data_IF_781646435429
#
_entry.id   IF_781646435429
#
_cell.length_a   1.000
_cell.length_b   1.000
_cell.length_c   1.000
_cell.angle_alpha   90.00
_cell.angle_beta   90.00
_cell.angle_gamma   90.00
#
_symmetry.space_group_name_H-M   'P 1'
#
loop_
_entity.id
_entity.type
_entity.pdbx_description
1 polymer ?
#
# COMPACT_ATOMS: atom_id res chain seq x y z
N UNK A 1 -8.94 12.53 -18.95
CA UNK A 1 -8.59 10.72 -18.26
C UNK A 1 -7.37 10.21 -18.78
N UNK A 2 -6.82 9.42 -18.09
CA UNK A 2 -5.77 8.68 -18.88
C UNK A 2 -6.50 7.22 -18.86
N UNK A 3 -6.75 6.78 -20.14
CA UNK A 3 -7.36 5.15 -19.97
C UNK A 3 -6.18 4.27 -20.08
N UNK A 4 -5.49 3.82 -19.21
CA UNK A 4 -4.44 2.69 -19.25
C UNK A 4 -5.01 1.78 -18.89
N UNK A 5 -4.83 0.63 -19.88
CA UNK A 5 -6.16 -0.74 -19.65
C UNK A 5 -4.83 -2.26 -19.87
N UNK A 6 -3.73 -1.94 -19.49
CA UNK A 6 -3.22 -3.33 -19.20
C UNK A 6 -2.40 -3.01 -18.18
N UNK A 7 -1.58 -3.97 -17.30
CA UNK A 7 -0.81 -4.26 -16.53
C UNK A 7 0.58 -3.38 -16.99
N UNK A 8 1.14 -4.01 -17.71
CA UNK A 8 2.30 -3.42 -18.72
C UNK A 8 2.38 -2.23 -18.71
N UNK A 9 1.47 -1.52 -19.23
CA UNK A 9 1.20 -0.12 -19.41
C UNK A 9 1.12 0.47 -17.82
N UNK A 10 0.58 0.38 -17.24
CA UNK A 10 0.98 0.33 -15.58
C UNK A 10 2.23 0.34 -15.36
N UNK A 11 2.99 -0.46 -15.73
CA UNK A 11 4.39 -0.49 -15.29
C UNK A 11 5.21 0.34 -16.07
N UNK A 12 5.16 0.33 -17.39
CA UNK A 12 5.36 1.81 -18.28
C UNK A 12 5.56 2.89 -17.58
N UNK A 13 4.07 3.23 -17.41
CA UNK A 13 3.65 4.46 -16.21
C UNK A 13 4.57 4.59 -15.37
N UNK A 14 4.65 3.55 -14.64
CA UNK A 14 5.54 3.44 -13.08
C UNK A 14 6.90 4.40 -13.90
N UNK A 15 7.45 3.50 -14.27
CA UNK A 15 9.07 3.70 -14.90
C UNK A 15 8.96 4.73 -15.50
N UNK A 16 8.39 5.37 -16.19
CA UNK A 16 7.84 7.00 -16.30
C UNK A 16 8.53 7.91 -15.35
N UNK A 17 7.43 7.97 -14.23
CA UNK A 17 7.58 8.79 -13.39
C UNK A 17 8.88 8.04 -12.14
N UNK A 18 8.73 7.01 -11.56
CA UNK A 18 9.44 6.74 -10.60
C UNK A 18 11.06 6.78 -11.16
N UNK A 19 11.40 6.85 -12.69
CA UNK A 19 12.54 6.73 -13.38
C UNK A 19 13.85 5.08 -12.91
N UNK A 20 12.94 3.91 -12.13
CA UNK A 20 13.32 3.13 -12.12
C UNK A 20 12.40 1.70 -12.53
N UNK A 21 13.16 0.57 -12.23
CA UNK A 21 12.06 -0.71 -12.38
C UNK A 21 11.19 -0.35 -10.96
N UNK A 22 9.76 -1.22 -11.22
CA UNK A 22 9.31 -1.26 -9.95
C UNK A 22 10.08 -3.06 -9.23
N UNK A 23 10.22 -3.19 -7.77
CA UNK A 23 11.09 -4.04 -7.25
C UNK A 23 10.08 -4.74 -6.95
N UNK A 24 9.84 -6.15 -6.58
CA UNK A 24 8.74 -6.91 -5.60
C UNK A 24 9.66 -7.89 -5.26
N UNK A 25 9.14 -8.36 -4.23
CA UNK A 25 9.99 -9.26 -3.30
C UNK A 25 9.12 -10.64 -3.98
N UNK A 26 9.48 -12.16 -3.68
CA UNK A 26 8.70 -13.17 -3.81
C UNK A 26 8.34 -13.35 -3.37
N UNK A 27 7.34 -12.50 -2.09
CA UNK A 27 6.56 -13.08 -1.12
C UNK A 27 5.59 -11.32 -1.10
N UNK A 28 6.09 -10.63 -2.41
CA UNK A 28 4.95 -9.37 -2.65
C UNK A 28 3.38 -10.27 -2.76
N UNK A 29 2.55 -9.88 -2.32
CA UNK A 29 1.16 -9.93 -2.92
C UNK A 29 0.78 -8.59 -3.88
N UNK A 30 0.96 -8.77 -5.33
CA UNK A 30 0.39 -8.23 -6.30
C UNK A 30 -1.51 -8.03 -6.92
N UNK A 31 -1.93 -6.81 -6.53
CA UNK A 31 -3.32 -6.76 -7.16
C UNK A 31 -2.76 -6.06 -8.46
N UNK A 32 -3.58 -5.74 -9.19
CA UNK A 32 -3.82 -4.86 -10.92
C UNK A 32 -5.02 -5.17 -10.52
N UNK A 33 -5.68 -3.72 -10.94
CA UNK A 33 -6.89 -2.83 -11.49
C UNK A 33 -6.68 -1.96 -12.54
N UNK A 34 -7.62 -2.45 -13.74
CA UNK A 34 -6.88 -1.84 -15.25
C UNK A 34 -7.55 -0.25 -14.97
N UNK A 35 -8.44 0.23 -14.01
CA UNK A 35 -8.72 1.65 -13.77
C UNK A 35 -8.02 2.26 -12.94
N UNK A 36 -7.90 1.65 -11.63
CA UNK A 36 -7.22 1.71 -10.78
C UNK A 36 -6.00 1.90 -10.38
N UNK A 37 -5.11 0.84 -11.30
CA UNK A 37 -3.62 0.74 -11.34
C UNK A 37 -2.91 -0.73 -10.42
N UNK A 38 -1.94 -0.50 -10.14
CA UNK A 38 -0.96 -1.77 -9.20
C UNK A 38 -0.77 -1.19 -7.74
N UNK A 39 -1.48 -2.39 -6.95
CA UNK A 39 -0.68 -2.18 -5.40
C UNK A 39 -0.25 -3.32 -5.37
N UNK A 40 1.14 -3.08 -4.40
CA UNK A 40 1.39 -4.27 -3.83
C UNK A 40 1.90 -4.51 -2.47
N UNK A 41 1.86 -5.23 -1.46
CA UNK A 41 2.31 -4.97 0.09
C UNK A 41 2.49 -6.62 0.17
N UNK A 42 2.85 -6.90 1.27
CA UNK A 42 3.40 -7.83 2.31
C UNK A 42 2.37 -7.32 3.77
N UNK A 43 2.32 -8.03 4.54
CA UNK A 43 2.00 -8.31 5.85
C UNK A 43 2.70 -9.12 6.49
N UNK A 44 2.83 -8.85 8.22
CA UNK A 44 2.94 -9.57 9.15
C UNK A 44 2.12 -9.74 10.31
N UNK A 45 2.47 -10.12 11.45
CA UNK A 45 1.59 -10.63 12.27
C UNK A 45 0.97 -9.41 12.70
N UNK A 46 1.23 -7.88 12.95
CA UNK A 46 0.76 -6.77 13.09
C UNK A 46 0.68 -5.58 12.00
N UNK A 47 1.37 -5.65 10.65
CA UNK A 47 1.31 -4.44 9.97
C UNK A 47 1.11 -5.06 8.37
N UNK A 48 0.48 -4.14 8.19
CA UNK A 48 0.47 -3.93 6.40
C UNK A 48 1.68 -3.11 5.84
N UNK A 49 2.35 -3.94 5.10
CA UNK A 49 3.55 -3.06 4.28
C UNK A 49 2.97 -2.56 2.96
N UNK A 50 2.33 -1.45 2.07
CA UNK A 50 2.46 -0.69 1.11
C UNK A 50 3.81 -0.85 0.46
N UNK A 51 4.40 -1.15 -0.34
CA UNK A 51 5.64 -1.87 -1.22
C UNK A 51 5.45 -0.85 -2.43
N UNK A 52 4.21 -1.32 -3.03
CA UNK A 52 4.21 -0.56 -4.31
C UNK A 52 2.70 0.14 -4.52
N UNK A 53 2.37 1.72 -5.04
CA UNK A 53 1.37 1.96 -5.64
C UNK A 53 1.63 2.71 -6.83
N UNK A 54 0.93 2.52 -7.72
CA UNK A 54 0.61 3.42 -9.15
C UNK A 54 -0.74 3.19 -9.71
N UNK A 55 -1.16 4.43 -9.71
CA UNK A 55 -2.95 4.89 -10.55
C UNK A 55 -3.21 6.04 -9.51
N UNK A 56 -4.53 5.35 -9.29
CA UNK A 56 -5.11 6.21 -8.29
C UNK A 56 -5.18 5.87 -6.57
N UNK A 57 -4.27 6.56 -6.31
CA UNK A 57 -3.84 6.60 -4.57
C UNK A 57 -4.86 6.66 -3.46
N UNK A 58 -5.89 7.58 -3.93
CA UNK A 58 -6.85 7.55 -3.13
C UNK A 58 -7.63 5.96 -3.28
N UNK A 59 -8.05 5.69 -4.08
CA UNK A 59 -8.24 4.25 -4.01
C UNK A 59 -7.97 3.30 -3.26
N UNK A 60 -6.65 3.47 -3.90
CA UNK A 60 -5.89 2.56 -3.10
C UNK A 60 -5.03 2.72 -1.26
N UNK A 61 -5.65 4.15 -1.08
CA UNK A 61 -5.69 4.14 0.44
C UNK A 61 -6.46 3.61 1.32
N UNK A 62 -7.70 3.52 0.82
CA UNK A 62 -8.73 3.59 1.30
C UNK A 62 -8.98 1.37 1.44
N UNK A 63 -8.26 0.92 -0.05
CA UNK A 63 -8.45 -0.23 0.10
C UNK A 63 -7.46 -1.01 0.83
N UNK A 64 -6.03 -0.23 0.82
CA UNK A 64 -5.22 -0.96 2.53
C UNK A 64 -5.51 -0.52 3.51
N UNK A 65 -6.81 0.37 3.69
CA UNK A 65 -7.24 0.48 4.98
C UNK A 65 -8.54 -0.75 5.50
N UNK A 66 -9.21 -1.35 4.50
CA UNK A 66 -9.84 -2.37 4.74
C UNK A 66 -9.43 -3.49 4.82
N UNK A 67 -8.74 -3.55 4.14
CA UNK A 67 -7.30 -4.68 3.82
C UNK A 67 -7.07 -4.94 5.26
N UNK A 68 -6.32 -4.15 6.07
CA UNK A 68 -5.48 -4.21 7.13
C UNK A 68 -7.05 -4.57 8.32
N UNK A 69 -7.93 -3.81 8.01
CA UNK A 69 -9.43 -4.33 8.83
C UNK A 69 -9.54 -5.74 8.85
N UNK A 70 -9.54 -6.02 7.37
CA UNK A 70 -10.35 -7.09 7.32
C UNK A 70 -9.50 -8.68 7.66
N UNK A 71 -7.90 -8.08 7.41
CA UNK A 71 -6.56 -9.19 7.92
C UNK A 71 -6.55 -9.21 9.32
N UNK A 72 -7.34 -8.61 10.07
CA UNK A 72 -7.05 -8.25 11.49
C UNK A 72 -5.69 -7.51 11.95
N UNK A 73 -4.96 -6.73 11.25
CA UNK A 73 -3.87 -5.87 11.40
C UNK A 73 -4.32 -4.70 12.14
N UNK A 74 -3.53 -4.17 12.46
CA UNK A 74 -3.87 -2.40 13.22
C UNK A 74 -3.01 -1.62 12.85
N UNK A 75 -2.08 -1.67 11.69
CA UNK A 75 -1.01 -0.89 11.43
C UNK A 75 -0.93 -0.49 9.78
N UNK A 76 -1.02 -0.24 9.21
CA UNK A 76 -0.47 0.51 7.71
C UNK A 76 0.65 1.06 7.48
N UNK A 77 1.75 0.49 7.04
CA UNK A 77 3.06 1.22 6.83
C UNK A 77 3.50 1.24 5.67
N UNK A 78 4.49 2.30 5.08
CA UNK A 78 4.73 2.78 3.61
C UNK A 78 5.84 3.64 3.78
N UNK A 79 7.06 3.20 3.06
CA UNK A 79 8.07 4.52 2.60
C UNK A 79 7.71 5.50 1.68
N UNK A 80 8.22 6.08 1.88
CA UNK A 80 8.42 7.64 0.76
C UNK A 80 9.36 8.50 0.60
N UNK A 81 9.90 8.82 -0.40
CA UNK A 81 10.64 10.06 -0.62
C UNK A 81 9.74 11.44 -0.73
N UNK A 82 8.70 11.07 -0.93
CA UNK A 82 7.71 12.20 -1.13
C UNK A 82 8.00 13.45 0.32
N UNK A 83 7.17 14.72 0.50
CA UNK A 83 6.79 15.45 1.52
C UNK A 83 6.09 14.42 2.64
N UNK A 84 6.47 13.92 3.51
CA UNK A 84 5.55 13.35 4.27
C UNK A 84 4.26 14.03 5.29
N UNK A 85 3.85 15.54 5.15
CA UNK A 85 3.28 16.50 5.81
C UNK A 85 2.22 15.96 4.87
N UNK A 86 2.45 15.82 3.32
CA UNK A 86 0.86 15.84 2.61
C UNK A 86 0.13 14.40 3.03
N UNK A 87 0.84 13.30 3.66
CA UNK A 87 0.38 12.05 3.84
C UNK A 87 -0.01 12.10 5.18
N UNK A 88 0.18 12.90 6.02
CA UNK A 88 -0.85 13.02 7.57
C UNK A 88 -1.38 13.94 7.08
N UNK A 89 -1.75 15.10 6.32
CA UNK A 89 -2.78 16.06 6.42
C UNK A 89 -3.98 15.15 5.82
N UNK A 90 -3.86 14.55 4.67
CA UNK A 90 -4.54 13.90 3.75
C UNK A 90 -5.33 12.44 4.19
N UNK A 91 -4.27 11.63 4.87
CA UNK A 91 -4.62 10.48 5.56
C UNK A 91 -4.27 10.12 6.73
N UNK A 92 -3.52 10.76 7.47
CA UNK A 92 -3.82 10.62 9.10
C UNK A 92 -2.89 9.74 8.96
N UNK A 93 -1.62 9.67 8.57
CA UNK A 93 -0.17 8.73 8.80
C UNK A 93 0.84 9.69 9.45
N UNK A 94 1.23 9.09 10.20
CA UNK A 94 2.24 9.70 11.28
C UNK A 94 3.74 9.32 10.30
N UNK A 95 4.71 10.33 10.47
CA UNK A 95 6.25 9.93 10.39
C UNK A 95 6.77 8.98 11.22
N UNK A 96 6.94 7.80 11.10
CA UNK A 96 8.18 6.99 12.26
C UNK A 96 9.38 7.62 12.02
N UNK A 97 10.13 7.57 11.00
CA UNK A 97 11.20 7.57 10.88
C UNK A 97 11.88 8.22 9.57
N UNK A 98 13.22 9.07 9.27
CA UNK A 98 13.62 9.07 8.22
C UNK A 98 14.91 8.50 8.06
N UNK A 99 15.16 7.66 7.13
CA UNK A 99 16.53 6.71 7.24
C UNK A 99 16.50 6.84 5.69
N UNK A 100 18.07 7.04 4.98
CA UNK A 100 18.41 7.43 4.02
C UNK A 100 17.70 8.08 3.21
N UNK A 101 17.17 8.95 3.21
CA UNK A 101 16.45 9.91 2.55
C UNK A 101 14.76 9.46 2.55
N UNK A 102 14.35 8.22 2.90
CA UNK A 102 12.98 7.79 3.33
C UNK A 102 12.15 8.24 4.16
N UNK A 103 11.22 8.67 3.94
CA UNK A 103 9.95 8.88 5.13
C UNK A 103 8.88 7.45 5.57
N UNK A 104 9.43 7.17 6.80
CA UNK A 104 8.71 5.88 7.43
C UNK A 104 7.45 6.28 7.57
N UNK A 105 6.18 5.91 7.48
CA UNK A 105 5.07 6.61 7.31
C UNK A 105 3.95 5.34 7.88
N UNK A 106 3.75 5.39 9.37
CA UNK A 106 2.26 4.73 9.97
C UNK A 106 1.44 5.42 10.42
N UNK A 107 -0.16 4.29 9.32
CA UNK A 107 -1.33 4.71 10.22
C UNK A 107 -1.72 3.62 11.42
N UNK A 108 -2.29 3.92 12.25
CA UNK A 108 -3.17 3.13 12.82
C UNK A 108 -4.66 2.83 12.28
N UNK A 109 -5.11 1.41 12.39
CA UNK A 109 -6.37 1.60 11.89
C UNK A 109 -7.40 1.04 13.09
N UNK A 110 -8.54 1.90 13.31
CA UNK A 110 -9.62 1.65 14.21
C UNK A 110 -10.29 -0.15 13.76
N UNK A 111 -10.58 -0.56 15.05
CA UNK A 111 -11.07 -2.01 15.14
C UNK A 111 -10.27 -3.61 14.06
N UNK A 112 -8.77 -3.07 14.40
CA UNK A 112 -8.10 -4.44 14.43
C UNK A 112 -8.43 -5.19 15.08
N UNK A 113 -8.86 -6.86 15.07
CA UNK A 113 -9.13 -7.98 15.64
C UNK A 113 -7.71 -8.55 16.39
N UNK A 114 -7.66 -8.72 17.37
CA UNK A 114 -6.50 -8.92 18.34
C UNK A 114 -5.69 -10.58 17.95
N UNK A 115 -4.66 -11.05 17.73
CA UNK A 115 -4.36 -11.95 16.67
C UNK A 115 -5.00 -13.39 17.45
N UNK A 116 -5.52 -14.08 18.78
CA UNK A 116 -6.01 -14.87 19.44
C UNK A 116 -7.70 -14.52 19.02
N UNK A 117 -8.38 -13.55 18.10
CA UNK A 117 -9.81 -13.80 17.36
C UNK A 117 -9.76 -14.27 15.85
N UNK A 118 -8.61 -14.43 15.31
CA UNK A 118 -8.65 -14.02 13.41
C UNK A 118 -9.39 -15.08 13.46
N UNK A 119 -10.33 -14.96 12.45
CA UNK A 119 -11.26 -16.27 11.56
C UNK A 119 -10.22 -16.39 10.69
N UNK A 120 -9.84 -17.15 9.63
CA UNK A 120 -9.23 -17.82 8.76
C UNK A 120 -10.26 -16.91 7.55
N UNK A 121 -9.29 -15.61 6.90
CA UNK A 121 -10.36 -15.16 6.24
C UNK A 121 -10.08 -15.83 4.71
N UNK A 122 -10.69 -16.51 4.03
CA UNK A 122 -10.66 -17.19 2.94
C UNK A 122 -10.00 -16.19 1.83
N UNK A 123 -8.62 -16.20 0.89
CA UNK A 123 -8.33 -15.82 0.03
C UNK A 123 -8.83 -16.18 -0.89
N UNK A 124 -10.00 -16.18 -1.63
CA UNK A 124 -10.51 -16.60 -2.43
C UNK A 124 -9.95 -16.29 -3.76
N UNK A 125 -10.02 -17.32 -4.87
CA UNK A 125 -9.49 -17.67 -6.19
C UNK A 125 -10.27 -16.82 -7.19
#
# INVERSE_FOLDING_TARGET
MIQIKSYDKWLSFYKSKANSEPFFEKEDIIIYDKRKGIFSYQYDEDALYIKLVTGDGEHWQRFAEALCSRLGLFVVLFATRRNPKAWERKFGYHLVRISQGWCIMRKFIEGGIPSGKRKEIPIWK
#
